data_IF_403071050337
#
_entry.id   IF_403071050337
#
_cell.length_a   1.000
_cell.length_b   1.000
_cell.length_c   1.000
_cell.angle_alpha   90.00
_cell.angle_beta   90.00
_cell.angle_gamma   90.00
#
_symmetry.space_group_name_H-M   'P 1'
#
loop_
_entity.id
_entity.type
_entity.pdbx_description
1 polymer ?
#
# COMPACT_ATOMS: atom_id res chain seq x y z
N UNK A 1 13.47 -10.80 31.27
CA UNK A 1 13.98 -10.00 29.84
C UNK A 1 14.15 -8.60 30.03
N UNK A 2 15.52 -8.20 29.25
CA UNK A 2 15.87 -6.96 29.65
C UNK A 2 15.65 -6.26 27.77
N UNK A 3 14.83 -6.71 27.46
CA UNK A 3 14.44 -5.69 26.30
C UNK A 3 13.58 -4.54 26.37
N UNK A 4 13.94 -3.06 25.93
CA UNK A 4 13.79 -2.14 26.43
C UNK A 4 12.94 -1.39 25.20
N UNK A 5 11.83 -0.69 25.30
CA UNK A 5 10.60 -0.14 24.38
C UNK A 5 12.04 0.69 23.70
N UNK A 6 13.09 1.39 23.81
CA UNK A 6 14.12 2.31 23.11
C UNK A 6 14.37 1.27 22.01
N UNK A 7 14.83 -0.24 22.03
CA UNK A 7 15.72 -1.30 21.58
C UNK A 7 14.55 -1.52 20.53
N UNK A 8 12.74 -1.53 20.87
CA UNK A 8 12.40 -2.05 19.49
C UNK A 8 12.23 -0.82 18.59
N UNK A 9 11.90 0.24 19.23
CA UNK A 9 11.68 1.67 17.93
C UNK A 9 13.43 1.58 17.36
N UNK A 10 14.24 1.52 18.07
CA UNK A 10 15.78 1.67 17.40
C UNK A 10 16.11 0.20 16.04
N UNK A 11 15.19 -0.68 16.51
CA UNK A 11 15.36 -1.66 15.83
C UNK A 11 14.58 -1.72 14.58
N UNK A 12 13.33 -1.02 14.67
CA UNK A 12 12.17 -1.30 13.52
C UNK A 12 13.19 -0.04 12.65
N UNK A 13 13.49 1.02 12.93
CA UNK A 13 14.09 1.94 12.26
C UNK A 13 15.25 1.66 11.36
N UNK A 14 15.60 1.02 12.14
CA UNK A 14 16.94 0.57 11.40
C UNK A 14 16.69 -0.52 10.14
N UNK A 15 15.58 -1.56 10.68
CA UNK A 15 15.14 -2.59 9.69
C UNK A 15 14.68 -1.42 8.45
N UNK A 16 13.84 -0.98 8.91
CA UNK A 16 12.85 0.20 7.86
C UNK A 16 13.55 0.78 6.96
N UNK A 17 14.94 1.39 7.34
CA UNK A 17 16.13 2.46 6.45
C UNK A 17 16.86 1.26 6.10
N UNK A 18 17.42 0.33 6.32
CA UNK A 18 18.28 -0.88 6.01
C UNK A 18 20.05 -0.05 6.28
N UNK A 19 20.09 1.05 7.44
CA UNK A 19 20.79 1.89 7.56
C UNK A 19 20.99 2.77 8.92
N UNK A 20 21.95 2.11 9.59
CA UNK A 20 22.43 2.59 10.79
C UNK A 20 22.54 4.43 11.09
N UNK A 21 23.34 4.64 9.79
CA UNK A 21 22.85 6.33 9.47
C UNK A 21 21.76 6.95 9.49
N UNK A 22 21.16 6.67 8.57
CA UNK A 22 19.65 6.90 8.12
C UNK A 22 18.96 6.88 9.28
N UNK A 23 18.93 5.78 9.97
CA UNK A 23 18.16 5.47 11.51
C UNK A 23 18.54 6.28 12.40
N UNK A 24 19.37 7.12 12.57
CA UNK A 24 19.70 7.85 13.48
C UNK A 24 19.55 9.53 13.12
N UNK A 25 19.89 9.49 11.83
CA UNK A 25 19.21 10.63 11.28
C UNK A 25 17.58 11.12 11.95
N UNK A 26 16.86 9.52 11.58
CA UNK A 26 15.09 9.81 11.77
C UNK A 26 14.96 10.06 13.48
N UNK A 27 15.59 8.75 13.95
CA UNK A 27 15.72 9.21 15.74
C UNK A 27 15.90 10.22 16.37
N UNK A 28 17.06 11.38 15.55
CA UNK A 28 17.42 12.26 16.29
C UNK A 28 18.82 11.90 17.21
N UNK A 29 19.44 11.02 17.17
CA UNK A 29 20.42 10.46 17.71
C UNK A 29 21.52 10.70 17.00
N UNK A 30 22.85 9.81 17.37
CA UNK A 30 24.33 9.57 17.22
C UNK A 30 24.35 7.95 16.86
N UNK A 31 25.11 7.96 14.98
CA UNK A 31 25.29 6.62 15.03
C UNK A 31 25.86 5.45 15.98
N UNK A 32 26.57 5.87 16.93
CA UNK A 32 27.25 5.33 18.18
C UNK A 32 26.24 4.72 18.79
N UNK A 33 25.54 5.71 19.05
CA UNK A 33 24.25 5.40 20.11
C UNK A 33 23.25 4.57 19.18
N UNK A 34 22.60 4.13 18.23
CA UNK A 34 22.08 3.44 17.39
C UNK A 34 22.68 2.06 17.72
N UNK A 35 24.28 1.84 17.28
CA UNK A 35 24.88 0.88 16.98
C UNK A 35 25.00 0.25 18.48
N UNK A 36 24.84 1.26 19.86
CA UNK A 36 25.14 0.74 21.14
C UNK A 36 23.51 -0.26 21.50
N UNK A 37 22.68 0.62 20.88
CA UNK A 37 20.91 0.11 20.96
C UNK A 37 20.81 -1.17 20.61
N UNK A 38 21.30 -1.57 19.22
CA UNK A 38 20.95 -2.47 18.70
C UNK A 38 22.04 -3.56 19.56
N UNK A 39 23.28 -3.51 19.80
CA UNK A 39 23.88 -4.53 20.56
C UNK A 39 23.27 -4.92 21.45
N UNK A 40 22.87 -3.52 22.22
CA UNK A 40 21.94 -4.49 24.06
C UNK A 40 20.80 -5.20 23.84
N UNK A 41 20.07 -5.03 22.61
CA UNK A 41 18.94 -6.08 21.85
C UNK A 41 19.62 -6.98 21.25
N UNK A 42 20.72 -6.92 21.13
CA UNK A 42 21.85 -8.38 20.49
C UNK A 42 22.10 -9.12 21.69
N UNK A 43 22.32 -8.77 22.83
CA UNK A 43 22.79 -9.45 23.66
C UNK A 43 21.72 -9.81 24.88
N UNK A 44 20.62 -9.07 24.72
CA UNK A 44 19.22 -9.45 25.51
C UNK A 44 18.55 -10.13 24.87
N UNK A 45 18.59 -10.36 23.52
CA UNK A 45 18.20 -11.90 22.67
C UNK A 45 19.23 -12.95 22.83
N UNK A 46 19.98 -12.59 22.72
CA UNK A 46 21.26 -13.86 22.51
C UNK A 46 21.27 -14.34 21.26
N UNK A 47 21.12 -13.17 20.37
CA UNK A 47 20.77 -13.46 18.74
C UNK A 47 21.46 -12.44 17.90
N UNK A 48 22.11 -12.52 16.80
CA UNK A 48 21.98 -11.38 15.83
C UNK A 48 20.97 -10.75 15.27
N UNK A 49 20.61 -9.86 15.65
CA UNK A 49 19.34 -9.24 14.81
C UNK A 49 19.09 -8.98 13.21
N UNK A 50 20.88 -7.89 13.25
CA UNK A 50 21.20 -7.46 11.80
C UNK A 50 22.65 -7.55 11.55
N UNK A 51 22.97 -7.87 10.22
CA UNK A 51 24.39 -7.65 9.71
C UNK A 51 24.56 -6.76 8.67
N UNK A 52 26.08 -7.25 8.14
CA UNK A 52 26.08 -6.66 7.42
C UNK A 52 25.85 -6.76 5.58
N UNK A 53 25.39 -6.07 4.97
CA UNK A 53 25.13 -5.78 3.51
C UNK A 53 25.74 -5.42 2.50
N UNK A 54 26.85 -5.52 2.07
CA UNK A 54 27.67 -4.45 1.51
C UNK A 54 28.20 -3.24 2.29
N UNK A 55 27.51 -2.16 1.85
CA UNK A 55 27.52 -0.82 2.34
C UNK A 55 26.04 -0.72 3.26
N UNK A 56 25.28 -1.60 3.27
CA UNK A 56 24.23 -1.61 3.94
C UNK A 56 23.95 -2.48 5.30
N UNK A 57 22.98 -2.48 5.53
CA UNK A 57 22.57 -3.84 6.67
C UNK A 57 21.48 -4.40 6.13
N UNK A 58 20.91 -5.96 6.41
CA UNK A 58 20.13 -6.35 6.62
C UNK A 58 19.57 -6.99 7.84
N UNK A 59 18.58 -7.68 7.66
CA UNK A 59 17.96 -8.53 9.02
C UNK A 59 18.63 -9.89 8.81
N UNK A 60 18.55 -10.47 9.92
CA UNK A 60 19.12 -12.10 9.99
C UNK A 60 17.62 -12.80 10.28
N UNK A 61 17.76 -14.22 10.10
CA UNK A 61 16.15 -14.35 10.57
C UNK A 61 15.63 -14.36 11.89
N UNK A 62 16.96 -14.66 12.82
CA UNK A 62 16.24 -13.61 14.08
C UNK A 62 15.35 -12.24 14.30
N UNK A 63 16.31 -11.74 13.74
CA UNK A 63 16.09 -10.31 12.94
C UNK A 63 14.59 -9.89 12.09
N UNK A 64 14.32 -11.00 11.64
CA UNK A 64 12.76 -11.25 10.55
C UNK A 64 12.22 -11.51 11.63
N UNK A 65 12.17 -12.68 12.49
CA UNK A 65 11.55 -12.97 13.60
C UNK A 65 11.01 -11.97 14.52
N UNK A 66 12.13 -11.36 15.27
CA UNK A 66 12.03 -10.09 16.24
C UNK A 66 11.01 -9.14 15.61
N UNK A 67 11.43 -8.64 14.01
CA UNK A 67 10.71 -7.41 13.11
C UNK A 67 9.12 -7.52 13.55
N UNK A 68 8.23 -9.04 13.17
CA UNK A 68 6.95 -9.26 13.24
C UNK A 68 6.63 -8.98 14.69
N UNK A 69 6.90 -9.37 15.83
CA UNK A 69 6.65 -9.03 17.37
C UNK A 69 6.96 -7.53 17.55
N UNK A 70 7.79 -7.22 17.15
CA UNK A 70 8.02 -5.74 17.89
C UNK A 70 7.47 -4.54 17.09
N UNK A 71 6.59 -4.82 15.82
CA UNK A 71 5.59 -4.19 15.21
C UNK A 71 4.32 -3.93 15.94
N UNK A 72 3.96 -5.13 16.74
CA UNK A 72 3.16 -5.84 16.74
C UNK A 72 2.80 -4.98 18.65
N UNK A 73 3.79 -4.78 19.33
CA UNK A 73 4.35 -4.42 20.75
C UNK A 73 3.91 -2.70 20.66
N UNK A 74 4.62 -1.77 19.82
CA UNK A 74 4.91 -0.87 19.39
C UNK A 74 3.77 -0.16 18.94
N UNK A 75 2.50 -1.01 18.25
CA UNK A 75 1.38 -1.03 18.36
C UNK A 75 0.26 -0.88 19.28
N UNK A 76 0.67 -1.80 20.08
CA UNK A 76 -0.78 -2.05 20.86
C UNK A 76 -0.11 -1.16 22.19
N UNK A 77 1.35 -0.34 22.51
CA UNK A 77 1.67 0.55 23.28
C UNK A 77 1.25 1.80 22.74
N UNK A 78 1.16 2.54 21.40
CA UNK A 78 0.26 3.56 20.76
C UNK A 78 -1.22 3.48 21.26
N UNK A 79 -1.63 2.12 21.02
CA UNK A 79 -2.98 2.23 20.88
C UNK A 79 -3.58 2.51 22.43
N UNK A 80 -2.50 1.75 23.70
CA UNK A 80 -2.63 1.88 24.85
C UNK A 80 -2.96 3.24 25.66
N UNK A 81 -1.65 4.37 24.78
CA UNK A 81 -1.59 5.57 24.75
C UNK A 81 -2.20 6.82 24.26
N UNK A 82 -3.03 6.28 23.09
CA UNK A 82 -4.36 7.03 22.56
C UNK A 82 -5.21 6.59 23.18
N UNK A 83 -5.84 5.60 24.04
CA UNK A 83 -7.09 5.39 24.66
C UNK A 83 -6.98 5.82 25.68
N UNK A 84 -5.95 6.33 26.83
CA UNK A 84 -5.40 6.99 28.24
C UNK A 84 -5.89 8.53 27.50
N UNK A 85 -5.40 8.80 26.20
CA UNK A 85 -5.58 10.58 26.14
C UNK A 85 -7.07 10.69 25.80
N UNK A 86 -7.71 9.58 24.74
CA UNK A 86 -9.03 9.98 24.52
C UNK A 86 -9.89 10.25 25.91
N UNK A 87 -9.29 9.32 26.64
CA UNK A 87 -10.11 9.68 28.06
C UNK A 87 -10.20 10.45 28.98
N UNK A 88 -8.87 11.90 28.82
CA UNK A 88 -8.49 13.04 29.28
C UNK A 88 -9.11 14.05 28.97
N UNK A 89 -10.48 14.18 28.14
CA UNK A 89 -10.92 15.13 27.61
C UNK A 89 -11.07 15.24 25.88
N UNK A 90 -10.85 13.84 25.35
CA UNK A 90 -11.99 14.20 24.44
C UNK A 90 -12.89 12.92 24.06
N UNK A 91 -13.82 13.37 23.47
CA UNK A 91 -15.02 12.04 23.18
C UNK A 91 -14.52 11.49 22.23
N UNK A 92 -13.33 11.20 21.81
CA UNK A 92 -12.84 10.56 20.80
C UNK A 92 -11.87 9.86 20.87
N UNK A 93 -12.37 8.02 20.84
CA UNK A 93 -11.30 7.13 20.89
C UNK A 93 -10.37 6.89 20.09
N UNK A 94 -9.32 5.60 20.11
CA UNK A 94 -8.02 5.87 19.63
C UNK A 94 -8.39 5.65 17.82
N UNK A 95 -7.82 6.09 17.07
CA UNK A 95 -7.97 6.02 15.70
C UNK A 95 -7.50 4.70 15.17
N UNK A 96 -8.69 3.87 14.34
CA UNK A 96 -7.99 2.93 13.79
C UNK A 96 -7.12 3.74 12.14
N UNK A 97 -6.00 3.19 11.94
CA UNK A 97 -4.61 3.55 11.44
C UNK A 97 -4.95 2.96 9.49
N UNK A 98 -5.14 2.81 8.94
CA UNK A 98 -5.44 2.23 7.24
C UNK A 98 -4.49 3.25 6.10
N UNK A 99 -3.93 2.29 5.83
CA UNK A 99 -3.41 2.04 4.13
C UNK A 99 -3.53 1.90 3.56
N UNK A 100 -3.88 2.42 2.27
CA UNK A 100 -5.09 2.14 1.42
C UNK A 100 -4.34 2.80 -0.22
N UNK A 101 -4.20 1.19 -0.90
CA UNK A 101 -3.67 1.99 -2.03
C UNK A 101 -4.30 2.63 -2.98
N UNK A 102 -3.90 3.07 -3.93
CA UNK A 102 -4.86 4.10 -4.55
C UNK A 102 -6.05 3.59 -5.47
N UNK A 103 -5.80 2.40 -6.02
CA UNK A 103 -6.90 1.86 -6.54
C UNK A 103 -8.25 1.34 -5.51
N UNK A 104 -7.78 0.78 -4.21
CA UNK A 104 -8.70 0.75 -3.11
C UNK A 104 -9.46 2.39 -2.44
N UNK A 105 -9.11 2.90 -2.74
CA UNK A 105 -8.72 4.68 -2.15
C UNK A 105 -10.18 5.29 -3.02
N UNK A 106 -10.31 4.97 -4.16
CA UNK A 106 -11.12 5.39 -4.79
C UNK A 106 -12.34 4.76 -5.35
N UNK A 107 -12.10 3.49 -4.56
CA UNK A 107 -13.25 2.53 -5.33
C UNK A 107 -14.65 1.91 -4.13
N UNK A 108 -13.49 0.99 -3.32
CA UNK A 108 -14.37 0.73 -2.08
C UNK A 108 -14.27 1.19 -0.58
N UNK A 109 -13.20 2.05 -0.27
CA UNK A 109 -13.12 2.58 0.70
C UNK A 109 -13.69 3.98 1.47
N UNK A 110 -14.40 4.54 0.42
CA UNK A 110 -15.57 5.93 0.76
C UNK A 110 -16.88 4.72 1.42
N UNK A 111 -17.10 3.81 0.67
CA UNK A 111 -18.42 2.89 0.64
C UNK A 111 -17.90 2.17 2.23
N UNK A 112 -17.41 1.50 2.23
CA UNK A 112 -16.50 1.25 3.58
C UNK A 112 -17.05 2.43 4.91
N UNK A 113 -15.67 3.42 4.76
CA UNK A 113 -15.78 4.65 5.70
C UNK A 113 -16.93 5.09 5.96
N UNK A 114 -17.81 5.29 4.60
CA UNK A 114 -19.60 5.55 5.14
C UNK A 114 -20.28 5.05 5.70
N UNK A 115 -20.32 3.60 5.75
CA UNK A 115 -21.18 2.32 6.51
C UNK A 115 -20.56 2.39 8.18
N UNK A 116 -19.01 2.78 8.22
CA UNK A 116 -18.27 2.64 9.15
C UNK A 116 -19.42 4.07 10.53
N UNK A 117 -18.93 4.87 9.87
CA UNK A 117 -19.40 5.92 10.71
C UNK A 117 -20.92 6.16 10.77
N UNK A 118 -21.96 5.25 9.70
CA UNK A 118 -23.10 5.39 10.33
C UNK A 118 -23.42 4.34 11.39
N UNK A 119 -22.66 3.36 11.42
CA UNK A 119 -22.62 2.44 12.34
C UNK A 119 -21.79 2.54 14.08
N UNK A 120 -20.91 3.28 13.67
CA UNK A 120 -19.83 3.89 14.87
C UNK A 120 -19.48 5.25 15.02
N UNK A 121 -20.80 6.33 15.35
CA UNK A 121 -20.24 7.65 15.24
C UNK A 121 -19.14 8.04 15.56
N UNK A 122 -18.48 7.67 16.76
CA UNK A 122 -17.74 7.87 18.03
C UNK A 122 -16.32 7.57 17.18
N UNK A 123 -16.23 6.50 16.07
CA UNK A 123 -15.45 5.55 15.61
C UNK A 123 -14.17 6.38 15.10
N UNK A 124 -13.08 6.89 15.17
CA UNK A 124 -12.15 7.73 14.23
C UNK A 124 -11.15 6.85 13.34
N UNK A 125 -11.25 7.17 12.56
CA UNK A 125 -10.84 6.65 11.23
C UNK A 125 -9.32 7.33 10.65
N UNK A 126 -7.86 6.81 9.85
CA UNK A 126 -6.97 7.67 9.26
C UNK A 126 -6.75 6.65 8.39
N UNK A 127 -6.72 7.76 7.15
CA UNK A 127 -6.66 6.59 6.05
C UNK A 127 -5.15 7.50 5.89
N UNK A 128 -4.23 6.74 5.20
CA UNK A 128 -3.18 7.13 4.39
C UNK A 128 -2.91 6.26 3.09
N UNK A 129 -2.93 6.85 2.00
CA UNK A 129 -2.75 6.32 0.68
C UNK A 129 -1.16 6.56 0.20
N UNK A 130 -0.65 5.82 -0.24
CA UNK A 130 0.83 5.36 -0.60
C UNK A 130 1.03 4.11 -1.48
N UNK A 131 2.23 3.47 -1.52
CA UNK A 131 2.87 2.68 -2.68
C UNK A 131 2.77 1.60 -1.90
N UNK A 132 3.02 0.12 -2.02
CA UNK A 132 2.34 -0.86 -1.36
C UNK A 132 3.77 -1.21 -0.03
N UNK A 133 4.83 -1.23 -0.82
CA UNK A 133 5.91 -1.15 0.24
C UNK A 133 6.16 -0.53 1.07
N UNK A 134 6.15 0.66 1.09
CA UNK A 134 6.22 1.95 2.08
C UNK A 134 4.38 1.42 3.05
N UNK A 135 3.59 1.32 2.51
CA UNK A 135 2.48 0.74 3.14
C UNK A 135 2.64 -0.49 4.40
N UNK A 136 2.99 -1.07 3.66
CA UNK A 136 3.83 -2.85 4.26
C UNK A 136 5.15 -2.68 5.38
N UNK A 137 5.58 -1.48 4.98
CA UNK A 137 6.80 -1.35 6.12
C UNK A 137 6.05 -0.59 6.99
N UNK A 138 5.07 0.70 6.92
CA UNK A 138 4.51 1.11 7.95
C UNK A 138 3.82 0.03 9.02
N UNK A 139 3.08 -1.09 8.14
CA UNK A 139 1.98 -2.12 8.88
C UNK A 139 3.33 -3.27 9.94
N UNK A 140 4.84 -3.28 8.82
CA UNK A 140 5.61 -4.00 9.76
C UNK A 140 5.95 -2.91 11.37
N UNK A 141 5.68 -1.82 10.99
CA UNK A 141 6.29 -1.28 12.13
C UNK A 141 5.09 -0.64 13.14
N UNK A 142 4.16 -1.19 12.97
CA UNK A 142 2.56 -0.65 13.93
C UNK A 142 2.36 0.59 13.75
N UNK A 143 2.68 1.32 12.57
CA UNK A 143 2.15 3.07 11.69
C UNK A 143 0.85 2.81 11.64
N UNK A 144 0.78 1.54 11.04
CA UNK A 144 -0.74 1.32 10.57
C UNK A 144 -1.30 -0.15 11.06
N UNK A 145 -2.79 -0.22 11.31
CA UNK A 145 -3.14 -1.19 11.90
C UNK A 145 -3.47 -2.62 10.41
N UNK A 146 -4.48 -1.74 9.44
CA UNK A 146 -4.83 -2.37 8.44
C UNK A 146 -4.16 -2.10 7.28
N UNK A 147 -3.77 -3.02 6.49
CA UNK A 147 -3.27 -2.27 4.68
C UNK A 147 -4.70 -3.37 3.69
N UNK A 148 -5.06 -2.38 3.37
CA UNK A 148 -6.28 -2.59 1.69
C UNK A 148 -5.14 -2.00 0.73
N UNK A 149 -5.01 -3.48 -0.23
CA UNK A 149 -5.09 -3.03 -1.68
C UNK A 149 -4.27 -4.30 -2.44
N UNK A 150 -3.41 -4.41 -3.13
CA UNK A 150 -3.55 -5.59 -4.47
C UNK A 150 -2.13 -6.27 -3.85
N UNK A 151 -2.57 -7.75 -3.37
CA UNK A 151 -1.65 -8.51 -2.94
C UNK A 151 0.02 -8.24 -3.24
N UNK A 152 0.52 -8.28 -2.73
CA UNK A 152 2.37 -8.26 -2.79
C UNK A 152 2.92 -9.37 -3.25
N UNK A 153 4.20 -9.18 -3.42
CA UNK A 153 4.86 -10.59 -3.83
C UNK A 153 5.10 -11.50 -2.28
N UNK A 154 5.40 -12.60 -2.81
CA UNK A 154 5.38 -13.20 -1.18
C UNK A 154 6.63 -12.95 -0.86
N UNK A 155 7.76 -12.57 -0.93
CA UNK A 155 8.65 -11.89 -0.03
C UNK A 155 8.46 -10.90 0.60
N UNK A 156 7.31 -10.05 0.20
CA UNK A 156 7.06 -8.70 1.13
C UNK A 156 5.90 -9.21 1.92
N UNK A 157 5.15 -10.65 1.49
CA UNK A 157 4.00 -10.88 2.16
C UNK A 157 4.39 -11.74 3.92
N UNK A 158 5.63 -11.76 3.74
CA UNK A 158 6.22 -12.54 5.12
C UNK A 158 6.08 -11.95 6.51
N UNK A 159 5.39 -12.39 7.35
CA UNK A 159 4.91 -11.78 8.70
C UNK A 159 3.51 -11.25 8.14
N UNK A 160 2.94 -11.30 7.40
CA UNK A 160 1.57 -10.48 7.08
C UNK A 160 0.53 -12.12 6.71
N UNK A 161 -0.40 -11.57 7.13
CA UNK A 161 -1.79 -12.56 6.13
C UNK A 161 -2.23 -11.79 5.13
N UNK A 162 -3.31 -12.16 4.38
CA UNK A 162 -4.22 -11.78 3.35
C UNK A 162 -5.39 -12.17 3.02
N UNK A 163 -6.22 -11.51 3.16
CA UNK A 163 -7.80 -11.60 2.74
C UNK A 163 -8.53 -11.22 1.75
N UNK A 164 -8.32 -11.87 0.42
CA UNK A 164 -8.66 -12.01 -0.73
C UNK A 164 -10.25 -10.73 -0.85
N UNK A 165 -10.36 -9.86 -1.46
CA UNK A 165 -11.74 -8.94 -1.51
C UNK A 165 -12.58 -9.43 -2.83
N UNK A 166 -11.90 -8.89 -4.10
CA UNK A 166 -11.81 -8.92 -5.44
C UNK A 166 -10.95 -9.06 -6.17
N UNK A 167 -10.51 -9.54 -7.62
CA UNK A 167 -9.85 -8.78 -8.67
C UNK A 167 -10.16 -8.00 -9.33
N UNK A 168 -9.10 -7.07 -9.83
CA UNK A 168 -9.13 -6.26 -10.52
C UNK A 168 -7.77 -6.31 -11.74
N UNK A 169 -8.20 -5.59 -12.75
CA UNK A 169 -7.14 -5.53 -13.50
C UNK A 169 -6.60 -3.89 -13.86
N UNK A 170 -5.37 -4.00 -14.87
CA UNK A 170 -4.74 -2.57 -15.47
C UNK A 170 -5.81 -2.47 -16.68
N UNK A 171 -5.67 -1.24 -16.52
CA UNK A 171 -6.36 -0.66 -18.27
C UNK A 171 -5.77 0.17 -18.27
N UNK A 172 -5.89 0.15 -19.57
CA UNK A 172 -4.99 1.50 -20.85
C UNK A 172 -6.14 2.57 -20.96
N UNK A 173 -6.24 3.54 -20.09
CA UNK A 173 -6.99 4.64 -20.32
C UNK A 173 -6.28 6.06 -21.03
N UNK A 174 -7.45 6.89 -21.01
CA UNK A 174 -6.90 8.27 -22.33
C UNK A 174 -8.14 9.26 -22.37
N UNK A 175 -8.31 9.87 -22.69
CA UNK A 175 -9.21 11.20 -22.80
C UNK A 175 -10.43 10.85 -23.33
N UNK A 176 -11.66 11.13 -23.21
CA UNK A 176 -12.53 11.01 -24.10
C UNK A 176 -12.35 11.71 -25.39
N UNK A 177 -12.97 11.14 -26.60
CA UNK A 177 -12.39 11.49 -27.83
C UNK A 177 -11.29 11.41 -28.36
N UNK A 178 -9.90 10.60 -27.65
CA UNK A 178 -8.61 10.34 -27.77
C UNK A 178 -8.39 9.70 -29.58
N UNK A 179 -7.87 9.92 -30.29
CA UNK A 179 -7.92 9.69 -31.56
C UNK A 179 -7.81 7.96 -31.77
N UNK A 180 -7.03 7.32 -30.41
CA UNK A 180 -7.15 5.77 -30.71
C UNK A 180 -8.75 5.49 -30.57
N UNK A 181 -9.37 5.69 -30.23
CA UNK A 181 -11.22 5.27 -29.95
C UNK A 181 -11.85 5.61 -31.05
N UNK A 182 -11.48 5.99 -31.95
CA UNK A 182 -11.62 6.43 -33.27
C UNK A 182 -11.43 5.45 -34.48
N UNK A 183 -10.25 4.54 -34.35
CA UNK A 183 -9.79 3.11 -34.77
C UNK A 183 -10.49 1.77 -35.08
N UNK A 184 -11.46 1.40 -35.87
CA UNK A 184 -11.88 -0.02 -35.79
C UNK A 184 -11.20 -0.55 -37.52
N UNK A 185 -10.21 -1.28 -36.88
CA UNK A 185 -10.02 -2.43 -35.53
C UNK A 185 -9.36 -1.85 -35.08
N UNK A 186 -9.18 -1.91 -33.44
CA UNK A 186 -7.87 -1.39 -32.73
C UNK A 186 -6.53 -1.66 -33.15
N UNK A 187 -5.83 -0.94 -33.36
CA UNK A 187 -4.28 -1.70 -33.60
C UNK A 187 -3.86 -1.05 -32.44
N UNK A 188 -2.96 -1.95 -31.54
CA UNK A 188 -1.99 -1.97 -30.13
C UNK A 188 -0.79 -1.26 -30.58
N UNK A 189 -0.82 -1.31 -32.02
CA UNK A 189 1.03 -1.44 -32.28
C UNK A 189 1.23 0.33 -32.64
N UNK A 190 -0.23 1.43 -32.43
CA UNK A 190 -0.35 2.70 -31.98
C UNK A 190 -0.29 3.48 -31.15
N UNK A 191 0.18 2.42 -29.96
CA UNK A 191 0.68 3.50 -28.79
C UNK A 191 2.09 3.80 -28.45
N UNK A 192 2.91 3.12 -29.23
CA UNK A 192 4.08 4.14 -29.33
C UNK A 192 3.91 5.21 -29.60
N UNK A 193 2.63 5.64 -30.67
CA UNK A 193 2.82 7.19 -31.05
C UNK A 193 2.49 8.01 -30.25
N UNK A 194 1.99 8.02 -28.90
CA UNK A 194 1.10 8.36 -27.82
C UNK A 194 2.26 8.59 -27.01
N UNK A 195 2.35 9.99 -25.89
CA UNK A 195 3.07 9.37 -24.69
C UNK A 195 2.35 8.60 -23.60
N UNK A 196 3.19 7.63 -22.88
CA UNK A 196 2.89 7.04 -22.14
C UNK A 196 3.21 7.26 -20.48
N UNK A 197 2.14 7.44 -20.18
CA UNK A 197 1.92 7.38 -18.53
C UNK A 197 2.23 6.12 -17.67
N UNK A 198 3.20 5.76 -17.03
CA UNK A 198 3.34 4.94 -16.91
C UNK A 198 3.55 4.46 -15.54
N UNK A 199 3.50 3.35 -14.23
CA UNK A 199 3.50 3.20 -12.99
C UNK A 199 4.84 3.43 -12.79
N UNK A 200 5.62 4.03 -11.21
CA UNK A 200 6.83 3.97 -10.94
C UNK A 200 7.30 2.51 -10.71
N UNK A 201 8.64 2.54 -11.21
CA UNK A 201 9.29 1.01 -10.91
C UNK A 201 8.83 0.26 -9.53
N UNK A 202 8.57 1.36 -8.63
CA UNK A 202 8.55 0.60 -7.18
C UNK A 202 6.81 0.15 -7.71
N UNK A 203 6.11 0.36 -7.90
CA UNK A 203 4.59 0.05 -7.91
C UNK A 203 4.19 -1.02 -8.27
N UNK A 204 3.04 -1.53 -7.15
CA UNK A 204 2.68 -2.90 -7.27
C UNK A 204 2.46 -3.61 -8.85
N UNK A 205 1.76 -2.48 -9.82
CA UNK A 205 1.10 -2.83 -10.95
C UNK A 205 2.59 -2.89 -12.15
N UNK A 206 3.47 -1.95 -11.94
CA UNK A 206 4.05 -2.41 -12.85
C UNK A 206 4.73 -3.41 -13.71
N UNK A 207 4.97 -4.48 -12.90
CA UNK A 207 5.81 -6.08 -13.65
C UNK A 207 4.72 -6.38 -14.42
N UNK A 208 3.10 -6.01 -14.24
CA UNK A 208 1.81 -6.40 -14.89
C UNK A 208 2.03 -5.79 -16.24
N UNK A 209 2.49 -4.54 -16.08
CA UNK A 209 2.23 -3.94 -17.20
C UNK A 209 3.19 -3.88 -18.34
N UNK A 210 4.59 -4.19 -17.81
CA UNK A 210 5.41 -4.44 -18.89
C UNK A 210 5.45 -6.05 -18.80
N UNK A 211 4.99 -6.95 -18.09
CA UNK A 211 4.66 -8.21 -19.07
C UNK A 211 3.62 -8.24 -19.96
N UNK A 212 2.36 -7.18 -19.86
CA UNK A 212 1.65 -6.91 -21.01
C UNK A 212 2.06 -6.35 -22.29
N UNK A 213 2.88 -5.09 -22.07
CA UNK A 213 3.24 -4.90 -23.68
C UNK A 213 4.66 -5.45 -23.99
N UNK A 214 5.38 -6.63 -23.12
CA UNK A 214 6.08 -7.43 -23.57
C UNK A 214 5.89 -8.50 -24.56
N UNK A 215 4.93 -9.12 -24.04
CA UNK A 215 4.02 -10.25 -24.80
C UNK A 215 3.13 -10.00 -26.02
N UNK A 216 3.19 -8.31 -25.98
CA UNK A 216 1.94 -7.84 -27.05
C UNK A 216 2.87 -7.49 -28.18
N UNK A 217 4.13 -7.44 -28.22
CA UNK A 217 5.60 -6.95 -28.72
C UNK A 217 6.18 -5.63 -28.38
N UNK A 218 5.46 -5.20 -27.26
CA UNK A 218 5.63 -3.39 -27.53
C UNK A 218 6.97 -3.26 -26.13
N UNK A 219 7.91 -4.19 -26.79
CA UNK A 219 8.91 -3.59 -25.81
C UNK A 219 9.57 -2.37 -26.31
N UNK A 220 10.39 -2.10 -24.90
CA UNK A 220 10.85 -0.41 -24.78
C UNK A 220 10.16 0.94 -24.94
N UNK A 221 8.17 0.29 -25.15
CA UNK A 221 7.81 1.67 -24.18
C UNK A 221 8.14 2.10 -22.66
N UNK A 222 9.24 2.25 -22.44
CA UNK A 222 9.40 2.78 -21.24
C UNK A 222 8.85 4.00 -21.72
N UNK A 223 7.69 4.23 -19.94
CA UNK A 223 7.34 5.78 -20.21
C UNK A 223 8.42 6.92 -20.17
N UNK A 224 8.11 8.10 -20.70
CA UNK A 224 8.79 9.17 -20.91
C UNK A 224 8.37 10.13 -19.29
N UNK A 225 7.29 9.36 -19.05
CA UNK A 225 6.47 9.89 -17.91
C UNK A 225 6.40 8.80 -16.59
N UNK A 226 6.43 8.63 -15.46
CA UNK A 226 6.43 7.79 -14.61
C UNK A 226 5.66 8.75 -13.56
N UNK A 227 4.31 8.50 -13.02
CA UNK A 227 4.27 8.75 -11.76
C UNK A 227 3.09 7.85 -11.30
N UNK A 228 3.27 8.14 -9.58
CA UNK A 228 2.23 7.08 -8.60
C UNK A 228 1.11 8.37 -8.26
N UNK A 229 0.97 10.06 -8.56
CA UNK A 229 -0.20 10.39 -8.55
C UNK A 229 -1.38 10.38 -9.39
N UNK A 230 -2.59 9.55 -8.73
CA UNK A 230 -3.61 10.15 -9.41
C UNK A 230 -3.93 11.36 -9.81
N UNK A 231 -4.16 12.25 -8.97
CA UNK A 231 -4.62 13.49 -9.20
C UNK A 231 -3.42 14.28 -10.41
N UNK A 232 -2.79 14.11 -10.41
CA UNK A 232 -1.34 14.16 -11.85
C UNK A 232 -2.22 13.85 -12.78
N UNK A 233 -2.29 12.26 -13.00
CA UNK A 233 -2.58 11.44 -13.70
C UNK A 233 -3.91 11.83 -14.59
N UNK A 234 -4.65 11.89 -13.49
CA UNK A 234 -6.27 12.08 -14.15
C UNK A 234 -6.14 13.79 -15.15
N UNK A 235 -5.28 14.74 -14.29
CA UNK A 235 -5.19 15.59 -14.50
C UNK A 235 -4.19 15.93 -16.84
N UNK A 236 -3.09 15.70 -16.38
CA UNK A 236 -2.66 15.10 -17.66
C UNK A 236 -3.01 14.56 -18.69
N UNK A 237 -3.87 13.37 -18.29
CA UNK A 237 -4.21 12.70 -19.84
C UNK A 237 -5.71 13.12 -19.98
N UNK A 238 -6.30 14.09 -19.28
CA UNK A 238 -7.70 14.98 -19.90
C UNK A 238 -7.20 16.00 -20.85
N UNK A 239 -6.43 16.34 -20.62
CA UNK A 239 -5.20 17.65 -21.08
C UNK A 239 -4.68 17.03 -22.59
N UNK A 240 -4.11 15.91 -22.36
CA UNK A 240 -3.05 15.09 -23.56
C UNK A 240 -3.59 14.27 -24.45
N UNK A 241 -2.96 14.19 -25.05
CA UNK A 241 -3.10 12.30 -26.22
C UNK A 241 -2.52 11.87 -25.28
N UNK A 242 -1.49 11.58 -24.40
CA UNK A 242 -1.30 10.32 -23.36
C UNK A 242 -2.56 9.45 -22.93
N UNK A 243 -1.70 8.26 -22.96
CA UNK A 243 -1.99 6.81 -22.99
C UNK A 243 -1.96 6.63 -21.14
N UNK A 244 -2.58 6.65 -20.37
CA UNK A 244 -2.16 5.69 -18.85
C UNK A 244 -2.75 4.72 -18.61
N UNK A 245 -1.48 4.43 -18.16
CA UNK A 245 -1.70 2.46 -17.66
C UNK A 245 -1.79 2.75 -16.31
N UNK A 246 -2.68 2.07 -15.60
CA UNK A 246 -3.43 2.08 -14.38
C UNK A 246 -4.44 1.23 -13.79
N UNK A 247 -4.43 0.50 -12.41
CA UNK A 247 -5.58 -0.15 -11.71
C UNK A 247 -7.02 0.80 -12.14
N UNK A 248 -7.58 -0.27 -12.61
CA UNK A 248 -9.36 -0.64 -13.13
C UNK A 248 -9.67 0.62 -11.78
N UNK A 249 -9.72 -0.11 -10.24
CA UNK A 249 -10.09 0.70 -9.26
C UNK A 249 -9.87 2.09 -9.56
N UNK A 250 -8.79 3.02 -9.54
CA UNK A 250 -8.54 4.22 -9.73
C UNK A 250 -9.48 5.04 -10.57
N UNK A 251 -9.91 4.64 -11.67
CA UNK A 251 -10.49 5.64 -12.62
C UNK A 251 -11.92 5.21 -13.18
N UNK A 252 -12.55 4.04 -12.43
CA UNK A 252 -13.46 3.20 -13.03
C UNK A 252 -14.92 4.50 -12.80
N UNK A 253 -14.80 5.63 -11.85
CA UNK A 253 -15.41 6.66 -11.89
C UNK A 253 -15.32 7.68 -12.53
N UNK A 254 -14.22 7.96 -13.25
CA UNK A 254 -14.04 8.81 -14.26
C UNK A 254 -14.74 8.09 -15.59
N UNK A 255 -14.17 7.01 -16.27
CA UNK A 255 -14.97 6.28 -17.11
C UNK A 255 -16.46 6.14 -17.10
N UNK A 256 -16.88 5.89 -16.06
CA UNK A 256 -18.34 5.77 -15.53
C UNK A 256 -19.15 7.15 -15.62
N UNK A 257 -18.39 8.49 -15.32
CA UNK A 257 -18.51 9.93 -16.05
C UNK A 257 -18.21 10.19 -17.11
N UNK A 258 -17.81 9.32 -17.70
CA UNK A 258 -17.43 9.80 -19.23
C UNK A 258 -16.24 10.87 -19.39
N UNK A 259 -15.16 11.19 -18.56
CA UNK A 259 -14.20 12.04 -18.56
C UNK A 259 -13.25 11.38 -19.27
N UNK A 260 -13.02 9.85 -18.95
CA UNK A 260 -11.81 9.03 -19.54
C UNK A 260 -12.13 7.69 -20.41
N UNK A 261 -11.82 6.81 -20.99
CA UNK A 261 -12.13 6.07 -21.64
C UNK A 261 -11.25 4.96 -21.77
N UNK A 262 -11.69 3.67 -21.54
CA UNK A 262 -10.34 2.04 -21.80
C UNK A 262 -10.70 2.34 -23.31
N UNK A 263 -8.95 1.82 -23.43
CA UNK A 263 -8.75 1.47 -24.86
C UNK A 263 -9.64 -0.14 -24.87
N UNK A 264 -10.23 -0.23 -25.89
CA UNK A 264 -10.45 -1.81 -26.20
C UNK A 264 -9.53 -2.98 -26.31
N UNK A 265 -8.80 -3.42 -25.16
CA UNK A 265 -8.12 -3.92 -24.97
C UNK A 265 -8.61 -4.73 -23.57
N UNK A 266 -8.03 -6.31 -24.04
CA UNK A 266 -8.25 -7.13 -23.42
C UNK A 266 -6.82 -7.77 -22.45
N UNK A 267 -7.22 -6.75 -21.04
CA UNK A 267 -5.77 -7.28 -20.22
C UNK A 267 -6.19 -8.01 -19.34
N UNK A 268 -7.21 -9.14 -19.22
CA UNK A 268 -7.43 -9.77 -18.11
C UNK A 268 -6.20 -10.74 -17.78
N UNK A 269 -5.05 -10.84 -18.27
CA UNK A 269 -3.80 -11.29 -17.98
C UNK A 269 -3.00 -10.31 -16.82
N UNK A 270 -3.70 -9.25 -16.12
CA UNK A 270 -2.88 -8.19 -15.85
C UNK A 270 -3.38 -8.42 -14.57
N UNK A 271 -4.76 -9.39 -14.35
CA UNK A 271 -5.91 -9.33 -13.14
C UNK A 271 -4.59 -9.86 -12.11
N UNK A 272 -4.70 -9.10 -10.62
CA UNK A 272 -4.53 -9.58 -9.62
C UNK A 272 -5.34 -9.28 -8.25
N UNK A 273 -5.03 -10.24 -7.47
CA UNK A 273 -5.83 -10.25 -6.06
C UNK A 273 -5.83 -8.82 -5.34
N UNK A 274 -6.98 -8.09 -4.99
CA UNK A 274 -7.10 -7.01 -4.42
C UNK A 274 -7.82 -7.84 -2.36
N UNK A 275 -6.92 -7.02 -1.90
CA UNK A 275 -7.86 -7.40 -0.23
C UNK A 275 -7.14 -6.91 0.62
N UNK A 276 -7.11 -7.41 2.38
CA UNK A 276 -6.84 -6.87 3.29
C UNK A 276 -5.49 -7.53 3.77
N UNK A 277 -4.77 -7.17 4.00
CA UNK A 277 -3.26 -7.46 5.09
C UNK A 277 -3.46 -6.72 6.06
N UNK A 278 -3.04 -7.83 7.10
CA UNK A 278 -2.99 -7.61 8.48
C UNK A 278 -1.31 -8.19 8.82
N UNK A 279 -1.21 -7.70 9.88
CA UNK A 279 0.19 -8.38 10.65
C UNK A 279 -0.34 -9.71 11.05
N UNK A 280 0.54 -11.13 11.38
CA UNK A 280 -0.31 -12.21 11.23
C UNK A 280 -0.48 -12.34 12.77
N UNK A 281 -0.01 -11.98 14.10
CA UNK A 281 -0.40 -11.64 15.27
C UNK A 281 -0.88 -10.02 15.90
N UNK A 282 -1.93 -10.12 14.75
CA UNK A 282 -2.80 -8.86 14.54
C UNK A 282 -4.01 -8.83 15.21
N UNK A 283 -4.16 -8.11 16.60
CA UNK A 283 -5.24 -8.73 17.40
C UNK A 283 -6.45 -7.69 17.22
N UNK A 284 -7.54 -8.31 16.44
CA UNK A 284 -8.84 -7.59 16.44
C UNK A 284 -9.34 -6.94 17.77
N UNK A 285 -9.54 -5.66 17.95
CA UNK A 285 -10.23 -5.09 18.56
C UNK A 285 -11.62 -4.63 18.24
N UNK A 286 -12.62 -4.24 19.13
CA UNK A 286 -13.70 -4.11 18.31
C UNK A 286 -13.99 -3.16 17.44
N UNK A 287 -12.93 -2.29 17.14
CA UNK A 287 -13.27 -0.80 15.91
C UNK A 287 -12.48 -1.33 14.66
N UNK A 288 -11.69 -2.44 14.91
CA UNK A 288 -11.18 -3.03 13.39
C UNK A 288 -11.87 -4.07 13.25
N UNK A 289 -12.66 -5.46 13.87
CA UNK A 289 -13.10 -6.14 13.87
C UNK A 289 -14.67 -5.43 13.11
N UNK A 290 -14.92 -4.17 13.72
CA UNK A 290 -16.07 -3.47 12.84
C UNK A 290 -16.09 -2.77 11.56
N UNK A 291 -14.86 -1.71 11.12
CA UNK A 291 -14.45 -1.53 9.87
C UNK A 291 -14.18 -2.50 9.52
N UNK A 292 -13.39 -3.56 9.28
CA UNK A 292 -13.45 -5.16 8.34
C UNK A 292 -14.41 -5.27 8.09
N UNK A 293 -15.75 -5.70 8.89
CA UNK A 293 -16.59 -5.93 8.65
C UNK A 293 -17.61 -5.15 7.72
N UNK A 294 -17.35 -3.51 7.47
CA UNK A 294 -18.32 -2.30 6.61
C UNK A 294 -17.50 -2.65 5.62
N UNK A 295 -15.89 -3.12 5.50
CA UNK A 295 -15.11 -2.57 4.03
C UNK A 295 -15.42 -4.14 3.21
N UNK A 296 -16.09 -5.81 3.79
CA UNK A 296 -16.42 -6.75 3.32
C UNK A 296 -17.76 -6.80 2.57
N UNK A 297 -18.71 -5.93 3.40
CA UNK A 297 -19.73 -5.64 2.57
C UNK A 297 -19.61 -4.57 1.68
N UNK A 298 -18.79 -3.51 1.87
CA UNK A 298 -18.65 -2.60 0.59
C UNK A 298 -18.19 -3.55 -0.86
N UNK A 299 -16.77 -4.13 -0.85
CA UNK A 299 -16.78 -5.57 -1.67
C UNK A 299 -17.80 -6.11 -2.03
N UNK A 300 -18.45 -6.56 -1.51
CA UNK A 300 -19.66 -7.44 -1.88
C UNK A 300 -20.90 -6.70 -2.75
N UNK A 301 -21.25 -5.19 -2.15
CA UNK A 301 -22.13 -4.82 -3.32
C UNK A 301 -21.40 -4.49 -4.24
N UNK A 302 -20.03 -4.10 -4.06
CA UNK A 302 -19.61 -3.25 -5.63
C UNK A 302 -19.54 -4.82 -6.29
N UNK A 303 -19.48 -6.27 -6.30
CA UNK A 303 -19.20 -7.70 -7.15
C UNK A 303 -20.86 -7.69 -7.18
N UNK A 304 -22.24 -7.21 -6.61
CA UNK A 304 -23.41 -7.52 -6.87
C UNK A 304 -23.89 -6.19 -8.02
N UNK A 305 -23.19 -5.49 -7.79
CA UNK A 305 -23.68 -4.37 -8.74
C UNK A 305 -22.99 -4.59 -10.34
N UNK A 306 -22.55 -5.47 -10.44
CA UNK A 306 -21.55 -5.61 -11.85
C UNK A 306 -22.16 -6.57 -12.62
N UNK A 307 -23.28 -7.28 -12.62
CA UNK A 307 -24.50 -7.84 -13.26
C UNK A 307 -25.42 -7.10 -14.23
#
# INVERSE_FOLDING_TARGET
MDVKLRHVSTFLEVARTASIGKAAALLNVSQPAVTRTIRELEQALGAAVVERDGRGIRLTAAGEEFRRHAGATLSALRHGVDAVRAGIGSDAGPALRIGALPTVSARIMPQAVERFLAEAPGGRLKVVTGENAVLLDQLSAGDLDIVVGRLASPERMVGFTFEHLYSEQVLFVVRSGHPLLARDPFDLAALPDFPMLMPTATAIIRPFVERFLIGHGLSGLGGRIESVSDSFGRAFVRRTDAVWAISEGVVIGDIEAGTLAALPLDTSETRGAVGITLAADFERGPLAAHFLRCLRAASQAMRGGST
#
